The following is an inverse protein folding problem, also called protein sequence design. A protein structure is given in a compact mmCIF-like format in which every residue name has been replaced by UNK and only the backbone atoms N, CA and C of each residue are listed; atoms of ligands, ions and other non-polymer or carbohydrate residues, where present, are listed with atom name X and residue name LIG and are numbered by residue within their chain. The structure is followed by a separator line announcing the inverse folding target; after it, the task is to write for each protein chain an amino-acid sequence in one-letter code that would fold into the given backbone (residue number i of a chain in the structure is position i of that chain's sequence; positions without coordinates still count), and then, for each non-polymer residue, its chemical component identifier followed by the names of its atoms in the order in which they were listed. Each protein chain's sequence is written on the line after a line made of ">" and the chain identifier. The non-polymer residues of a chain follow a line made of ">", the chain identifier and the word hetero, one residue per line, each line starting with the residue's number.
data_IF_384792545558
#
_entry.id   IF_384792545558
#
_cell.length_a   1.000
_cell.length_b   1.000
_cell.length_c   1.000
_cell.angle_alpha   90.00
_cell.angle_beta   90.00
_cell.angle_gamma   90.00
#
_symmetry.space_group_name_H-M   'P 1'
#
loop_
_entity.id
_entity.type
_entity.pdbx_description
1 polymer ?
#
# COMPACT_ATOMS: atom_id res chain seq x y z
N UNK A 1 11.45 -18.16 0.02
CA UNK A 1 10.61 -16.91 0.56
C UNK A 1 9.86 -16.94 -0.63
N UNK A 2 8.59 -17.59 -0.89
CA UNK A 2 7.64 -17.41 -2.29
C UNK A 2 6.61 -16.23 -1.82
N UNK A 3 6.49 -15.22 -2.83
CA UNK A 3 5.77 -14.24 -2.33
C UNK A 3 4.36 -14.33 -3.33
N UNK A 4 3.34 -14.29 -2.94
CA UNK A 4 2.02 -13.99 -2.97
C UNK A 4 1.72 -12.34 -2.73
N UNK A 5 1.08 -11.58 -3.98
CA UNK A 5 0.60 -10.89 -4.44
C UNK A 5 -0.88 -10.63 -4.73
N UNK A 6 -1.67 -10.08 -3.75
CA UNK A 6 -3.36 -9.29 -4.14
C UNK A 6 -3.47 -8.40 -4.06
N UNK A 7 -3.64 -8.01 -5.24
CA UNK A 7 -3.59 -6.34 -6.03
C UNK A 7 -4.80 -5.56 -6.06
N UNK A 8 -5.38 -5.75 -5.08
CA UNK A 8 -7.09 -5.20 -4.82
C UNK A 8 -6.85 -3.49 -5.55
N UNK A 9 -6.72 -3.18 -6.86
CA UNK A 9 -6.95 -2.02 -7.44
C UNK A 9 -7.81 -1.51 -7.73
N UNK A 10 -9.03 -0.91 -7.32
CA UNK A 10 -10.16 -0.24 -7.69
C UNK A 10 -9.58 1.59 -8.98
N UNK A 11 -9.50 1.10 -9.56
CA UNK A 11 -9.76 2.51 -10.62
C UNK A 11 -10.92 2.65 -11.21
N UNK A 12 -11.83 3.52 -10.71
CA UNK A 12 -13.34 3.30 -10.60
C UNK A 12 -14.08 1.57 -10.70
N UNK A 13 -13.91 1.34 -9.59
CA UNK A 13 -14.47 0.22 -9.46
C UNK A 13 -14.29 -1.18 -9.38
N UNK A 14 -13.64 -1.99 -9.27
CA UNK A 14 -13.01 -3.04 -9.10
C UNK A 14 -12.07 -3.66 -8.20
N UNK A 15 -11.78 -4.88 -7.03
CA UNK A 15 -11.26 -5.36 -6.65
C UNK A 15 -10.10 -6.70 -7.94
N UNK A 16 -8.75 -6.39 -7.74
CA UNK A 16 -8.21 -7.59 -8.50
C UNK A 16 -7.48 -8.34 -6.99
N UNK A 17 -6.58 -9.48 -7.76
CA UNK A 17 -5.66 -10.18 -7.45
C UNK A 17 -4.93 -10.46 -8.08
N UNK A 18 -3.06 -10.09 -7.82
CA UNK A 18 -2.25 -9.94 -9.06
C UNK A 18 -0.83 -10.89 -8.61
N UNK A 19 -0.57 -11.47 -9.47
CA UNK A 19 0.65 -12.55 -9.57
C UNK A 19 1.96 -11.61 -9.87
N UNK A 20 3.17 -11.91 -8.82
CA UNK A 20 4.18 -11.53 -9.42
C UNK A 20 5.67 -13.05 -9.43
N UNK A 21 6.31 -13.14 -11.11
CA UNK A 21 6.66 -14.64 -11.16
C UNK A 21 8.20 -14.52 -9.89
N UNK A 22 7.61 -15.28 -8.94
CA UNK A 22 9.19 -16.33 -8.24
C UNK A 22 8.00 -17.27 -7.63
N UNK A 23 7.50 -18.65 -7.91
CA UNK A 23 7.08 -19.66 -8.38
C UNK A 23 5.08 -19.40 -8.29
N UNK A 24 4.72 -20.76 -8.80
CA UNK A 24 3.83 -20.52 -9.77
C UNK A 24 2.67 -20.56 -8.46
N UNK A 25 1.52 -19.53 -8.69
CA UNK A 25 -0.16 -19.51 -7.97
C UNK A 25 -0.73 -18.14 -8.75
N UNK A 26 -1.77 -18.77 -9.31
CA UNK A 26 -2.23 -18.10 -10.32
C UNK A 26 -3.61 -17.57 -10.21
N UNK A 27 -3.79 -16.79 -9.51
CA UNK A 27 -4.96 -16.11 -8.97
C UNK A 27 -5.43 -14.94 -9.93
N UNK A 28 -6.84 -15.21 -10.73
CA UNK A 28 -7.42 -14.41 -11.76
C UNK A 28 -7.73 -13.17 -11.36
N UNK A 29 -7.90 -12.32 -12.59
CA UNK A 29 -9.12 -10.78 -12.43
C UNK A 29 -10.05 -11.05 -12.82
N UNK A 30 -11.38 -11.06 -12.20
CA UNK A 30 -12.90 -11.16 -12.54
C UNK A 30 -13.57 -10.02 -12.31
N UNK A 31 -14.44 -9.03 -13.00
CA UNK A 31 -14.99 -8.20 -12.65
C UNK A 31 -16.30 -8.53 -12.33
N UNK A 32 -16.74 -8.28 -11.15
CA UNK A 32 -18.18 -8.28 -10.21
C UNK A 32 -18.61 -6.78 -10.34
N UNK A 33 -20.14 -6.60 -10.53
CA UNK A 33 -20.77 -5.98 -10.27
C UNK A 33 -22.59 -5.66 -9.50
N UNK A 34 -22.63 -5.61 -8.27
CA UNK A 34 -23.52 -5.38 -7.69
C UNK A 34 -23.80 -4.08 -7.55
N UNK A 35 -25.15 -3.56 -7.64
CA UNK A 35 -26.40 -2.06 -7.39
C UNK A 35 -26.85 -1.73 -6.38
N UNK A 36 -26.88 -3.09 -5.25
CA UNK A 36 -27.24 -3.21 -4.21
C UNK A 36 -26.59 -2.19 -3.17
N UNK A 37 -27.47 -1.52 -1.99
CA UNK A 37 -27.36 -0.98 -1.02
C UNK A 37 -26.77 -2.63 0.30
N UNK A 38 -26.07 -3.35 -0.66
CA UNK A 38 -25.51 -4.78 0.52
C UNK A 38 -23.95 -4.41 0.45
N UNK A 39 -24.00 -3.69 1.48
CA UNK A 39 -22.37 -3.28 1.92
C UNK A 39 -22.31 -4.86 2.46
N UNK A 40 -20.48 -5.33 1.84
CA UNK A 40 -20.05 -6.56 2.64
C UNK A 40 -19.98 -7.36 1.37
N UNK A 41 -18.69 -7.34 0.45
CA UNK A 41 -18.56 -8.68 -0.11
C UNK A 41 -17.23 -8.87 0.91
N UNK A 42 -17.51 -10.13 1.61
CA UNK A 42 -16.66 -10.66 2.80
C UNK A 42 -15.33 -11.67 2.45
N UNK A 43 -14.27 -11.09 2.44
CA UNK A 43 -13.05 -11.67 2.00
C UNK A 43 -13.17 -12.85 3.39
N UNK A 44 -13.12 -14.14 3.14
CA UNK A 44 -13.25 -14.83 4.62
C UNK A 44 -11.93 -15.28 4.63
N UNK A 45 -10.62 -14.56 5.65
CA UNK A 45 -9.42 -15.30 5.28
C UNK A 45 -9.35 -16.11 6.31
N UNK A 46 -9.57 -17.71 6.48
CA UNK A 46 -9.66 -18.58 7.59
C UNK A 46 -8.18 -19.06 7.73
N UNK A 47 -7.58 -18.48 8.76
CA UNK A 47 -6.52 -19.32 9.44
C UNK A 47 -6.73 -19.39 11.20
N UNK A 48 -6.59 -19.84 11.89
CA UNK A 48 -6.90 -20.26 13.18
C UNK A 48 -6.32 -18.85 13.90
N UNK A 49 -7.32 -17.85 13.96
CA UNK A 49 -7.03 -16.37 14.47
C UNK A 49 -7.34 -15.28 13.42
N UNK A 50 -9.05 -15.66 13.45
CA UNK A 50 -9.51 -14.66 11.49
C UNK A 50 -9.10 -13.41 11.12
N UNK A 51 -9.24 -12.90 10.48
CA UNK A 51 -8.78 -11.97 9.87
C UNK A 51 -10.04 -11.95 8.71
N UNK A 52 -11.08 -11.61 9.17
CA UNK A 52 -12.12 -11.25 7.99
C UNK A 52 -11.83 -9.75 7.16
N UNK A 53 -11.57 -9.71 6.27
CA UNK A 53 -11.66 -8.51 5.55
C UNK A 53 -13.24 -8.39 5.10
N UNK A 54 -13.80 -6.78 5.14
CA UNK A 54 -15.12 -6.67 4.41
C UNK A 54 -15.40 -5.45 4.08
N UNK A 55 -15.84 -5.50 2.71
CA UNK A 55 -15.89 -4.20 1.91
C UNK A 55 -17.11 -3.77 1.36
N UNK A 56 -17.53 -2.30 1.81
CA UNK A 56 -18.69 -1.89 1.77
C UNK A 56 -18.58 -0.98 0.63
N UNK A 57 -19.40 -0.85 -1.06
CA UNK A 57 -19.73 -0.64 -2.45
C UNK A 57 -20.91 0.33 -2.13
N UNK A 58 -20.70 1.91 -2.21
CA UNK A 58 -21.69 3.18 -2.65
C UNK A 58 -21.63 3.50 -3.49
N UNK A 59 -22.73 4.23 -4.13
CA UNK A 59 -23.12 4.92 -5.40
C UNK A 59 -22.59 6.49 -5.33
N UNK A 60 -21.79 7.17 -5.95
CA UNK A 60 -20.75 8.04 -6.12
C UNK A 60 -21.85 8.91 -7.30
N UNK A 61 -23.20 9.86 -6.97
CA UNK A 61 -23.38 11.02 -8.03
C UNK A 61 -24.24 10.21 -8.86
N UNK A 62 -24.43 10.76 -10.38
CA UNK A 62 -25.56 10.53 -11.65
C UNK A 62 -25.52 9.20 -12.11
N UNK A 63 -24.44 8.52 -11.74
CA UNK A 63 -23.66 7.51 -12.57
C UNK A 63 -23.34 5.98 -11.74
N UNK A 64 -23.43 5.16 -12.56
CA UNK A 64 -23.16 3.58 -12.12
C UNK A 64 -21.68 3.92 -11.19
N UNK A 65 -21.01 4.27 -11.06
CA UNK A 65 -19.86 4.34 -10.13
C UNK A 65 -19.98 3.80 -8.57
N UNK A 66 -19.33 2.64 -8.55
CA UNK A 66 -19.35 1.78 -7.35
C UNK A 66 -18.13 1.81 -6.57
N UNK A 67 -18.01 2.51 -5.75
CA UNK A 67 -16.09 2.43 -5.33
C UNK A 67 -16.14 1.89 -3.59
N UNK A 68 -15.38 1.41 -3.21
CA UNK A 68 -14.92 0.95 -2.20
C UNK A 68 -15.09 2.15 -1.39
N UNK A 69 -15.86 1.56 -0.15
CA UNK A 69 -15.98 3.22 0.98
C UNK A 69 -15.07 2.75 2.45
N UNK A 70 -15.54 1.21 2.10
CA UNK A 70 -15.49 0.76 4.21
C UNK A 70 -13.81 -0.95 3.77
N UNK A 71 -12.92 -0.77 4.22
CA UNK A 71 -12.79 -1.68 4.20
C UNK A 71 -12.50 -2.10 6.12
N UNK A 72 -12.77 -3.39 6.68
CA UNK A 72 -13.06 -3.92 7.81
C UNK A 72 -11.96 -5.21 7.49
N UNK A 73 -11.14 -5.10 8.85
CA UNK A 73 -10.27 -6.50 8.95
C UNK A 73 -10.38 -6.66 10.67
N UNK A 74 -10.76 -8.10 10.60
CA UNK A 74 -11.20 -8.61 12.01
C UNK A 74 -10.93 -9.80 12.58
N UNK A 75 -10.05 -9.82 13.85
CA UNK A 75 -9.77 -11.09 14.50
C UNK A 75 -10.86 -11.37 15.47
N UNK A 76 -10.42 -12.16 16.32
CA UNK A 76 -11.07 -12.77 17.64
C UNK A 76 -11.74 -11.56 18.60
N UNK A 77 -10.97 -11.03 18.66
CA UNK A 77 -11.33 -9.67 19.49
C UNK A 77 -10.82 -8.36 19.27
N UNK A 78 -10.33 -8.33 17.86
CA UNK A 78 -9.98 -7.24 17.23
C UNK A 78 -11.03 -6.84 16.10
N UNK A 79 -11.54 -5.58 15.98
CA UNK A 79 -12.01 -5.23 14.75
C UNK A 79 -11.50 -3.46 13.97
N UNK A 80 -10.55 -3.63 13.13
CA UNK A 80 -10.14 -2.62 12.34
C UNK A 80 -11.14 -2.01 11.26
N UNK A 81 -11.38 -0.63 11.25
CA UNK A 81 -11.72 -0.18 9.98
C UNK A 81 -11.43 0.70 9.66
N UNK A 82 -11.48 0.82 7.93
CA UNK A 82 -10.36 1.47 7.47
C UNK A 82 -11.70 2.60 6.76
N UNK A 83 -11.43 3.62 6.60
CA UNK A 83 -12.75 4.57 5.91
C UNK A 83 -12.03 5.28 4.97
N UNK A 84 -12.72 5.99 3.71
CA UNK A 84 -12.40 6.63 2.45
C UNK A 84 -12.23 7.73 3.36
N UNK A 85 -12.71 8.39 4.01
CA UNK A 85 -12.36 9.43 4.58
C UNK A 85 -10.85 10.08 4.36
N UNK A 86 -10.84 11.57 3.65
CA UNK A 86 -9.55 12.05 3.78
C UNK A 86 -8.86 13.31 5.36
N UNK A 87 -8.22 12.64 6.34
CA UNK A 87 -7.54 11.54 5.86
C UNK A 87 -7.74 9.88 6.02
N UNK A 88 -7.39 9.11 5.54
CA UNK A 88 -7.80 7.69 5.57
C UNK A 88 -8.30 7.90 7.01
N UNK A 89 -8.56 7.46 7.87
CA UNK A 89 -9.12 6.86 9.54
C UNK A 89 -9.09 5.17 9.70
N UNK A 90 -8.03 5.16 10.51
CA UNK A 90 -8.14 4.28 11.33
C UNK A 90 -9.04 3.72 12.52
N UNK A 91 -10.33 2.99 12.53
CA UNK A 91 -11.00 2.81 13.49
C UNK A 91 -10.48 1.54 14.24
N UNK A 92 -10.04 1.43 15.89
CA UNK A 92 -10.03 -0.13 15.72
C UNK A 92 -10.57 -0.46 17.43
N UNK A 93 -11.77 -1.25 17.07
CA UNK A 93 -12.50 -1.51 18.05
C UNK A 93 -13.41 -0.27 18.56
N UNK A 94 -14.32 0.50 17.34
CA UNK A 94 -14.84 2.11 17.46
C UNK A 94 -13.90 3.02 17.94
N UNK A 95 -12.58 2.83 18.01
CA UNK A 95 -11.72 3.96 18.73
C UNK A 95 -11.05 4.37 17.19
N UNK A 96 -10.56 5.72 17.15
CA UNK A 96 -10.27 6.33 16.41
C UNK A 96 -8.37 5.87 16.66
N UNK A 97 -7.58 5.62 15.37
CA UNK A 97 -6.46 5.30 15.84
C UNK A 97 -5.36 6.58 14.60
N UNK A 98 -4.60 6.95 15.34
CA UNK A 98 -3.81 8.22 14.42
C UNK A 98 -2.71 7.29 14.16
N UNK A 99 -2.27 6.53 12.09
CA UNK A 99 -0.92 5.99 11.82
C UNK A 99 -0.36 6.59 11.69
N UNK A 100 0.94 6.53 12.53
CA UNK A 100 2.09 7.63 12.13
C UNK A 100 2.64 7.59 10.45
N UNK A 101 3.69 8.35 10.41
CA UNK A 101 4.15 8.57 8.53
C UNK A 101 5.41 7.98 8.95
N UNK A 102 5.92 7.59 9.77
CA UNK A 102 7.38 7.70 9.62
C UNK A 102 8.13 6.08 9.91
N UNK A 103 7.62 5.00 10.92
CA UNK A 103 7.63 3.79 10.84
C UNK A 103 7.03 2.96 11.26
N UNK A 104 6.64 1.44 11.06
CA UNK A 104 5.51 0.00 11.87
C UNK A 104 6.15 0.61 13.35
N UNK A 105 4.51 0.83 13.51
CA UNK A 105 4.53 0.91 15.08
C UNK A 105 3.23 0.10 15.45
N UNK A 106 3.31 -0.74 16.76
CA UNK A 106 2.13 -1.22 17.49
C UNK A 106 1.42 -0.07 17.74
N UNK A 107 -0.02 -1.13 17.21
CA UNK A 107 -1.21 -0.21 17.63
C UNK A 107 -1.49 -0.03 19.17
N UNK A 108 -1.18 1.02 19.46
CA UNK A 108 -1.67 1.48 20.93
C UNK A 108 -2.57 2.10 21.17
N UNK A 109 -3.80 1.16 21.58
CA UNK A 109 -5.13 2.78 22.05
C UNK A 109 -5.27 2.65 23.48
N UNK A 110 -5.04 3.78 23.85
CA UNK A 110 -4.97 4.48 25.35
C UNK A 110 -4.49 3.06 25.95
N UNK A 111 -4.51 2.45 27.11
CA UNK A 111 -3.72 1.30 27.77
C UNK A 111 -3.92 0.07 26.94
N UNK A 112 -4.18 0.16 25.91
CA UNK A 112 -4.53 -1.73 25.34
C UNK A 112 -3.57 -1.44 23.93
N UNK A 113 -2.60 -2.94 23.83
CA UNK A 113 -1.43 -3.40 22.74
C UNK A 113 -2.81 -4.07 21.87
N UNK A 114 -2.24 -3.64 20.55
CA UNK A 114 -3.02 -4.77 19.78
C UNK A 114 -2.14 -5.26 18.73
N UNK A 115 -1.98 -6.73 18.38
CA UNK A 115 -0.55 -7.13 18.07
C UNK A 115 -0.54 -6.75 16.49
N UNK A 116 -0.73 -5.65 16.00
CA UNK A 116 -0.89 -5.16 14.82
C UNK A 116 0.01 -3.84 14.67
N UNK A 117 0.97 -3.86 13.58
CA UNK A 117 1.57 -2.88 12.97
C UNK A 117 0.77 -2.37 11.87
N UNK A 118 0.98 -1.06 12.22
CA UNK A 118 0.70 0.27 11.25
C UNK A 118 1.67 1.29 10.80
N UNK A 119 1.53 1.67 9.76
CA UNK A 119 1.91 2.87 9.36
C UNK A 119 1.56 3.49 7.96
N UNK A 120 1.66 5.03 7.42
CA UNK A 120 1.65 5.27 6.07
C UNK A 120 2.83 5.29 5.10
N UNK A 121 2.30 4.84 3.93
CA UNK A 121 3.34 5.29 2.91
C UNK A 121 3.64 6.67 2.44
N UNK A 122 4.53 7.21 1.95
CA UNK A 122 4.85 8.68 0.94
C UNK A 122 3.31 9.14 -0.18
N UNK A 123 3.10 8.04 -0.30
CA UNK A 123 1.69 7.77 -0.78
C UNK A 123 0.36 7.94 0.12
N UNK A 124 0.28 8.67 1.45
CA UNK A 124 -0.63 8.57 2.13
C UNK A 124 -1.56 7.26 1.99
N UNK A 125 -1.18 5.98 1.71
CA UNK A 125 -1.20 4.82 1.94
C UNK A 125 -1.40 4.21 3.69
N UNK A 126 -1.99 3.56 4.10
CA UNK A 126 -2.27 2.75 5.46
C UNK A 126 -2.16 1.70 5.10
N UNK A 127 -0.51 0.91 5.19
CA UNK A 127 -0.57 -0.26 5.94
C UNK A 127 -1.07 -1.17 7.16
N UNK A 128 -0.91 -2.01 7.59
CA UNK A 128 -1.16 -2.87 8.74
C UNK A 128 -0.67 -3.85 8.53
N UNK A 129 0.13 -4.45 9.57
CA UNK A 129 0.39 -6.29 9.43
C UNK A 129 0.51 -6.31 10.84
N UNK A 130 -0.83 -7.92 10.57
CA UNK A 130 -0.88 -9.02 11.95
C UNK A 130 0.15 -9.76 12.25
N UNK A 131 0.32 -10.74 12.98
CA UNK A 131 0.98 -11.77 13.21
C UNK A 131 1.08 -12.76 12.66
N UNK A 132 -0.63 -12.82 11.91
CA UNK A 132 -1.26 -13.45 11.46
C UNK A 132 -0.41 -14.03 9.97
N UNK A 133 0.47 -13.33 9.64
CA UNK A 133 1.32 -13.18 8.21
C UNK A 133 0.29 -12.73 7.18
N UNK A 134 -0.55 -11.92 7.69
CA UNK A 134 -1.37 -10.97 6.72
C UNK A 134 -0.74 -9.33 7.01
N UNK A 135 -0.77 -9.18 5.61
CA UNK A 135 -0.45 -7.56 5.30
C UNK A 135 -1.38 -6.98 4.66
N UNK A 136 -2.21 -6.01 4.38
CA UNK A 136 -3.31 -4.88 4.47
C UNK A 136 -2.74 -3.86 4.15
N UNK A 137 -2.69 -3.07 2.55
CA UNK A 137 -2.44 -1.89 2.39
C UNK A 137 -3.78 -1.12 1.83
N UNK A 138 -4.13 -0.13 2.03
CA UNK A 138 -5.50 0.79 1.98
C UNK A 138 -4.84 1.87 1.11
N UNK A 139 -4.83 2.36 0.13
CA UNK A 139 -4.91 3.67 -0.79
C UNK A 139 -6.10 4.26 -1.21
N UNK A 140 -6.16 5.13 -0.10
CA UNK A 140 -7.23 6.38 -0.71
C UNK A 140 -6.93 7.46 -1.12
N UNK A 141 -7.35 7.62 -2.22
CA UNK A 141 -7.04 8.99 -3.27
C UNK A 141 -8.85 9.35 -3.38
N UNK A 142 -8.65 10.69 -4.47
CA UNK A 142 -9.61 11.38 -4.37
C UNK A 142 -10.38 11.40 -5.51
N UNK A 143 -10.13 9.74 -6.29
CA UNK A 143 -10.22 9.06 -7.45
C UNK A 143 -10.80 7.78 -7.29
N UNK A 144 -9.95 7.37 -6.45
CA UNK A 144 -9.46 5.49 -6.37
C UNK A 144 -9.18 4.95 -4.74
N UNK A 145 -10.41 3.91 -4.56
CA UNK A 145 -10.07 3.22 -3.27
C UNK A 145 -9.25 1.80 -3.53
N UNK A 146 -8.11 2.04 -3.23
CA UNK A 146 -7.32 0.75 -3.75
C UNK A 146 -6.96 -0.15 -2.25
N UNK A 147 -7.34 -1.63 -2.72
CA UNK A 147 -6.66 -2.20 -1.65
C UNK A 147 -5.05 -3.34 -1.79
N UNK A 148 -4.71 -3.75 -1.03
CA UNK A 148 -3.70 -4.92 -1.53
C UNK A 148 -3.57 -5.53 -0.27
N UNK A 149 -3.66 -7.10 -0.90
CA UNK A 149 -3.68 -7.81 0.49
C UNK A 149 -2.13 -8.79 0.13
N UNK A 150 -1.89 -8.97 1.47
CA UNK A 150 -0.41 -9.92 1.35
C UNK A 150 -0.68 -11.22 2.33
N UNK A 151 -0.29 -12.49 1.70
CA UNK A 151 -0.15 -13.09 2.80
C UNK A 151 1.18 -14.03 2.83
N UNK A 152 1.97 -14.51 3.84
CA UNK A 152 2.71 -15.44 4.07
C UNK A 152 2.47 -16.94 3.09
N UNK A 153 3.44 -16.97 2.38
CA UNK A 153 3.32 -18.50 1.80
C UNK A 153 3.27 -19.62 3.02
N UNK A 154 2.89 -20.03 4.29
CA UNK A 154 3.04 -21.00 4.61
C UNK A 154 1.35 -20.93 5.43
N UNK A 155 0.55 -19.68 5.23
CA UNK A 155 -0.70 -20.09 5.63
C UNK A 155 -1.70 -19.53 4.22
N UNK A 156 -0.86 -19.24 2.97
CA UNK A 156 -1.79 -19.04 1.47
C UNK A 156 -2.85 -20.15 1.04
N UNK A 157 -2.10 -21.51 0.98
CA UNK A 157 -3.01 -22.11 1.05
C UNK A 157 -4.55 -22.49 1.53
N UNK A 158 -4.77 -21.94 2.57
CA UNK A 158 -5.53 -21.89 3.81
C UNK A 158 -6.56 -21.03 3.63
N UNK A 159 -6.17 -20.38 2.66
CA UNK A 159 -7.04 -18.91 2.49
C UNK A 159 -8.01 -19.02 1.56
N UNK A 160 -9.01 -18.23 1.37
CA UNK A 160 -10.67 -18.59 0.70
C UNK A 160 -10.80 -17.49 1.00
N UNK A 161 -11.79 -17.01 -0.37
CA UNK A 161 -12.81 -15.44 -0.57
C UNK A 161 -13.07 -15.61 -1.64
N UNK A 162 -13.19 -13.88 -2.09
CA UNK A 162 -13.16 -13.93 -3.77
C UNK A 162 -11.75 -13.50 -4.26
N UNK A 163 -10.84 -13.76 -3.37
CA UNK A 163 -9.55 -13.99 -4.10
C UNK A 163 -8.53 -15.01 -4.72
N UNK A 164 -9.76 -16.41 -4.07
CA UNK A 164 -9.77 -17.68 -4.27
C UNK A 164 -9.03 -18.48 -3.58
N UNK A 165 -9.01 -19.73 -3.85
CA UNK A 165 -8.42 -20.57 -3.02
C UNK A 165 -6.79 -20.38 -2.53
N UNK A 166 -6.10 -19.54 -3.04
CA UNK A 166 -4.53 -19.40 -3.43
C UNK A 166 -4.03 -20.64 -3.01
N UNK A 167 -4.66 -21.71 -4.18
CA UNK A 167 -3.47 -22.84 -4.59
C UNK A 167 -2.86 -22.58 -5.76
N UNK A 168 -1.87 -23.32 -6.46
CA UNK A 168 -1.37 -23.75 -7.45
C UNK A 168 -2.13 -23.71 -8.43
N UNK A 169 -3.13 -23.96 -8.32
CA UNK A 169 -4.62 -24.57 -9.67
C UNK A 169 -5.33 -23.12 -9.49
N UNK A 170 -5.62 -23.35 -10.88
CA UNK A 170 -6.49 -22.47 -11.57
C UNK A 170 -8.03 -21.85 -10.85
N UNK A 171 -8.23 -23.44 -11.31
CA UNK A 171 -10.05 -23.92 -11.52
C UNK A 171 -10.26 -24.16 -10.40
N UNK A 172 -9.77 -24.04 -8.94
CA UNK A 172 -10.82 -24.30 -7.91
C UNK A 172 -10.76 -22.55 -7.32
N UNK A 173 -10.67 -21.58 -7.88
CA UNK A 173 -10.39 -20.07 -7.61
C UNK A 173 -11.85 -19.27 -7.82
N UNK A 174 -12.58 -20.56 -8.35
CA UNK A 174 -14.23 -20.02 -8.25
C UNK A 174 -14.93 -21.11 -7.11
N UNK A 175 -14.25 -21.40 -5.77
CA UNK A 175 -14.81 -22.45 -5.27
C UNK A 175 -15.48 -21.54 -4.18
N UNK A 176 -16.73 -21.55 -4.33
CA UNK A 176 -17.78 -21.17 -3.47
C UNK A 176 -17.73 -21.19 -2.32
N UNK A 177 -18.17 -20.37 -0.79
CA UNK A 177 -17.71 -20.58 0.15
C UNK A 177 -18.30 -22.12 0.86
N UNK A 178 -19.41 -22.98 -0.18
CA UNK A 178 -19.87 -24.29 0.80
C UNK A 178 -19.10 -25.27 0.05
N UNK A 179 -17.61 -24.91 -1.01
CA UNK A 179 -16.68 -26.11 -1.25
C UNK A 179 -16.91 -26.26 -2.31
N UNK A 180 -18.04 -25.92 -3.58
CA UNK A 180 -18.39 -25.95 -4.56
C UNK A 180 -17.81 -25.33 -5.87
N UNK A 181 -16.98 -25.99 -6.94
CA UNK A 181 -16.42 -25.42 -7.98
C UNK A 181 -17.05 -25.03 -8.70
N UNK A 182 -17.11 -23.48 -9.06
CA UNK A 182 -18.02 -23.42 -10.32
C UNK A 182 -17.54 -23.47 -11.44
N UNK A 183 -18.14 -24.20 -12.76
CA UNK A 183 -17.53 -24.52 -13.95
C UNK A 183 -17.61 -24.23 -14.91
N UNK A 184 -17.64 -22.63 -15.00
CA UNK A 184 -17.98 -21.99 -16.06
C UNK A 184 -16.67 -20.39 -15.80
N UNK A 185 -15.32 -20.95 -16.19
CA UNK A 185 -14.38 -19.97 -16.99
C UNK A 185 -14.51 -19.25 -17.84
N UNK A 186 -15.41 -19.93 -19.07
CA UNK A 186 -15.21 -19.67 -20.25
C UNK A 186 -15.86 -18.42 -20.95
N UNK A 187 -16.93 -18.28 -20.17
CA UNK A 187 -17.12 -16.79 -20.96
C UNK A 187 -18.23 -15.37 -20.03
N UNK A 188 -18.70 -16.13 -18.98
CA UNK A 188 -18.85 -15.04 -17.57
C UNK A 188 -18.73 -15.74 -16.39
N UNK A 189 -18.12 -15.27 -15.36
CA UNK A 189 -17.72 -15.46 -14.39
C UNK A 189 -19.21 -15.90 -13.64
N UNK A 190 -19.58 -16.96 -13.24
CA UNK A 190 -20.67 -18.14 -12.32
C UNK A 190 -21.01 -16.78 -10.93
N UNK A 191 -22.14 -15.76 -11.43
CA UNK A 191 -22.66 -15.36 -9.98
C UNK A 191 -22.82 -16.00 -8.94
N UNK A 192 -23.30 -17.13 -9.11
CA UNK A 192 -23.52 -17.89 -7.59
C UNK A 192 -21.61 -17.97 -6.83
N UNK A 193 -20.79 -17.79 -7.80
CA UNK A 193 -19.17 -17.40 -6.71
C UNK A 193 -19.40 -16.35 -5.57
N UNK A 194 -19.36 -14.95 -6.43
CA UNK A 194 -19.03 -13.78 -5.63
C UNK A 194 -20.43 -13.81 -4.50
N UNK A 195 -21.71 -13.91 -5.21
CA UNK A 195 -23.03 -14.73 -4.43
C UNK A 195 -22.68 -14.96 -3.26
N UNK A 196 -22.25 -16.05 -3.26
CA UNK A 196 -21.30 -16.86 -2.35
C UNK A 196 -20.85 -16.60 -0.98
N UNK A 197 -20.18 -15.54 -0.98
CA UNK A 197 -19.13 -15.20 -0.53
C UNK A 197 -20.18 -13.71 0.24
N UNK A 198 -21.03 -13.03 0.14
CA UNK A 198 -21.86 -12.13 0.95
C UNK A 198 -21.94 -12.68 2.62
N UNK A 199 -21.85 -11.53 3.23
CA UNK A 199 -22.01 -11.60 4.64
C UNK A 199 -23.70 -11.99 4.83
N UNK A 200 -23.54 -13.29 5.79
CA UNK A 200 -24.93 -13.51 5.84
C UNK A 200 -26.37 -12.78 6.63
N UNK A 201 -25.90 -11.54 7.39
CA UNK A 201 -26.50 -10.42 7.76
C UNK A 201 -26.70 -10.11 6.56
N UNK A 202 -27.15 -10.02 4.83
CA UNK A 202 -26.81 -9.43 3.88
C UNK A 202 -27.36 -10.60 2.92
N UNK A 203 -26.99 -11.66 2.67
CA UNK A 203 -28.41 -12.71 2.80
C UNK A 203 -29.54 -12.66 3.10
N UNK A 204 -29.66 -12.54 4.80
CA UNK A 204 -31.02 -13.05 4.95
C UNK A 204 -32.05 -11.96 5.11
N UNK A 205 -31.08 -10.46 4.73
CA UNK A 205 -32.21 -9.41 4.87
C UNK A 205 -33.00 -9.22 3.18
N UNK A 206 -32.79 -10.09 2.20
CA UNK A 206 -33.65 -9.99 0.98
C UNK A 206 -33.77 -8.93 0.01
N UNK A 207 -32.65 -7.69 0.29
CA UNK A 207 -32.30 -6.77 -0.33
C UNK A 207 -31.50 -6.53 -0.98
N UNK A 208 -30.87 -7.29 -1.26
CA UNK A 208 -29.80 -7.40 -3.11
C UNK A 208 -30.63 -8.34 -3.68
N UNK A 209 -31.37 -7.38 -4.52
CA UNK A 209 -31.64 -6.93 -5.78
C UNK A 209 -30.46 -7.28 -6.93
N UNK A 210 -31.01 -8.40 -7.78
CA UNK A 210 -29.76 -9.55 -8.98
C UNK A 210 -30.27 -8.04 -10.05
N UNK A 211 -29.49 -7.21 -9.89
CA UNK A 211 -29.73 -5.88 -11.36
C UNK A 211 -28.81 -6.03 -12.11
N UNK A 212 -27.30 -7.53 -12.25
CA UNK A 212 -26.52 -7.07 -12.59
C UNK A 212 -26.58 -7.55 -14.50
N UNK A 213 -27.70 -8.20 -15.25
CA UNK A 213 -28.15 -8.30 -16.24
C UNK A 213 -27.96 -6.81 -17.19
N UNK A 214 -27.88 -5.78 -16.27
CA UNK A 214 -28.14 -4.44 -17.22
C UNK A 214 -26.97 -4.02 -17.42
N UNK A 215 -25.63 -3.86 -16.37
CA UNK A 215 -24.61 -3.51 -16.73
C UNK A 215 -23.21 -3.62 -17.15
N UNK A 216 -23.22 -5.04 -17.46
CA UNK A 216 -22.33 -5.47 -18.49
C UNK A 216 -23.07 -5.05 -19.90
N UNK A 217 -23.85 -5.18 -19.82
CA UNK A 217 -24.98 -4.82 -21.44
C UNK A 217 -24.65 -3.02 -21.71
N UNK A 218 -24.57 -2.02 -20.60
CA UNK A 218 -24.66 -0.63 -20.58
C UNK A 218 -22.99 -0.67 -20.80
N UNK A 219 -21.86 -1.55 -20.08
CA UNK A 219 -20.55 -0.71 -20.58
C UNK A 219 -20.06 -1.52 -21.37
N UNK A 220 -20.60 -2.44 -21.91
CA UNK A 220 -19.99 -3.25 -23.90
C UNK A 220 -20.68 -2.17 -24.31
N UNK A 221 -21.65 -1.52 -24.12
CA UNK A 221 -22.70 -0.70 -25.21
C UNK A 221 -21.98 0.59 -25.57
N UNK A 222 -20.71 1.11 -24.59
CA UNK A 222 -20.27 2.37 -24.59
C UNK A 222 -18.89 2.40 -25.67
N UNK A 223 -17.92 1.17 -25.84
CA UNK A 223 -16.89 0.89 -26.48
C UNK A 223 -17.38 -0.34 -27.61
N UNK A 224 -18.41 -0.82 -27.84
CA UNK A 224 -18.87 -1.50 -28.95
C UNK A 224 -18.92 -1.00 -29.90
N UNK A 225 -20.13 0.31 -29.95
CA UNK A 225 -20.86 1.29 -30.92
C UNK A 225 -19.97 1.96 -31.51
N UNK A 226 -18.08 2.22 -31.59
CA UNK A 226 -17.12 2.70 -32.06
C UNK A 226 -15.99 2.15 -31.87
N UNK A 227 -15.53 1.16 -32.94
CA UNK A 227 -14.22 0.73 -32.62
C UNK A 227 -13.08 1.50 -32.68
N UNK A 228 -13.36 2.67 -33.13
CA UNK A 228 -11.90 4.12 -33.49
C UNK A 228 -11.80 4.77 -31.51
N UNK A 229 -12.97 4.31 -30.90
CA UNK A 229 -12.85 4.81 -29.12
C UNK A 229 -11.55 3.40 -28.85
N UNK A 230 -12.01 2.51 -28.97
CA UNK A 230 -12.08 1.26 -28.79
C UNK A 230 -10.10 0.73 -28.91
N UNK A 231 -9.78 1.29 -29.62
CA UNK A 231 -8.39 1.53 -30.48
C UNK A 231 -7.61 2.24 -29.52
N UNK A 232 -8.35 3.51 -29.45
CA UNK A 232 -7.47 5.04 -29.03
C UNK A 232 -7.40 4.87 -27.35
N UNK A 233 -8.63 4.24 -26.82
CA UNK A 233 -8.19 3.74 -25.58
C UNK A 233 -7.40 2.67 -25.49
N UNK A 234 -7.17 1.61 -25.87
CA UNK A 234 -6.64 0.72 -26.35
C UNK A 234 -4.86 1.56 -26.25
N UNK A 235 -4.78 1.95 -27.35
CA UNK A 235 -3.10 2.75 -27.01
C UNK A 235 -3.10 3.61 -26.26
N UNK A 236 -3.85 4.55 -25.11
CA UNK A 236 -3.33 5.18 -24.19
C UNK A 236 -2.93 4.42 -23.43
N UNK A 237 -3.59 3.25 -22.99
CA UNK A 237 -3.86 2.01 -22.16
C UNK A 237 -2.33 1.28 -21.78
N UNK A 238 -2.04 0.87 -23.49
CA UNK A 238 -0.93 0.46 -23.39
C UNK A 238 0.19 1.17 -23.40
N UNK A 239 0.19 2.89 -24.00
CA UNK A 239 1.47 3.65 -23.61
C UNK A 239 1.21 4.09 -22.50
N UNK A 240 0.81 4.34 -20.62
CA UNK A 240 0.77 4.21 -19.91
C UNK A 240 1.36 3.29 -19.09
N UNK A 241 1.30 1.62 -19.50
CA UNK A 241 1.54 0.54 -18.85
C UNK A 241 2.94 0.12 -19.09
N UNK A 242 3.31 0.68 -20.78
CA UNK A 242 4.88 0.79 -20.95
C UNK A 242 5.86 1.70 -20.45
N UNK A 243 5.34 3.11 -20.41
CA UNK A 243 5.85 4.37 -19.60
C UNK A 243 6.17 3.72 -18.03
N UNK A 244 5.34 2.57 -17.69
CA UNK A 244 5.68 2.94 -16.03
C UNK A 244 6.45 1.49 -15.81
N UNK A 245 6.10 0.29 -16.62
CA UNK A 245 6.72 -0.61 -16.56
C UNK A 245 8.15 -1.25 -17.72
N UNK A 246 9.29 -1.54 -17.26
CA UNK A 246 10.62 -2.07 -18.30
C UNK A 246 10.33 -2.53 -19.36
N UNK A 247 10.50 -2.52 -20.26
CA UNK A 247 9.58 -3.44 -21.53
C UNK A 247 9.75 -5.11 -21.29
N UNK A 248 10.67 -5.81 -21.00
CA UNK A 248 10.63 -6.69 -20.70
C UNK A 248 9.82 -7.67 -19.97
N UNK A 249 8.37 -7.20 -19.72
CA UNK A 249 7.32 -7.76 -18.60
C UNK A 249 6.08 -7.76 -20.33
N UNK A 250 6.49 -7.91 -20.93
CA UNK A 250 5.12 -7.77 -22.20
C UNK A 250 3.71 -8.58 -22.38
N UNK A 251 3.86 -9.98 -21.72
CA UNK A 251 3.11 -10.49 -21.92
C UNK A 251 1.89 -10.32 -19.98
N UNK A 252 2.46 -9.89 -18.95
CA UNK A 252 2.16 -9.68 -17.93
C UNK A 252 1.51 -8.12 -18.35
N UNK A 253 1.79 -7.62 -19.21
CA UNK A 253 1.15 -6.23 -19.46
C UNK A 253 -0.29 -6.33 -20.10
N UNK A 254 -0.52 -7.52 -21.01
CA UNK A 254 -1.84 -7.23 -21.72
C UNK A 254 -3.29 -7.38 -20.94
N UNK A 255 -3.24 -8.18 -19.48
CA UNK A 255 -4.05 -7.99 -18.57
C UNK A 255 -4.09 -7.07 -18.04
N UNK A 256 -3.12 -6.19 -18.05
CA UNK A 256 -3.23 -4.69 -17.23
C UNK A 256 -3.77 -3.71 -18.19
N UNK A 257 -3.61 -3.96 -19.52
CA UNK A 257 -4.22 -3.26 -20.79
C UNK A 257 -5.36 -3.15 -20.86
N UNK A 258 -5.89 -4.67 -21.27
CA UNK A 258 -7.24 -4.94 -21.41
C UNK A 258 -8.43 -4.34 -20.29
N UNK A 259 -8.09 -4.95 -18.87
CA UNK A 259 -8.63 -4.10 -17.54
C UNK A 259 -8.79 -2.48 -17.98
N UNK A 260 -7.56 -1.82 -18.38
CA UNK A 260 -7.63 -0.18 -18.28
C UNK A 260 -8.67 -0.04 -19.49
N UNK A 261 -8.57 -0.71 -20.49
CA UNK A 261 -9.71 -0.23 -21.54
C UNK A 261 -10.86 -0.47 -21.55
N UNK A 262 -11.09 -1.58 -20.40
CA UNK A 262 -12.40 -1.74 -20.20
C UNK A 262 -12.88 -0.86 -18.77
N UNK A 263 -12.14 0.07 -18.13
CA UNK A 263 -12.95 0.73 -17.00
C UNK A 263 -13.07 2.03 -18.14
N UNK A 264 -11.72 2.76 -18.80
CA UNK A 264 -12.03 3.65 -20.14
C UNK A 264 -13.37 3.26 -20.53
N UNK A 265 -13.99 2.54 -21.17
CA UNK A 265 -15.44 2.22 -21.85
C UNK A 265 -16.20 2.56 -20.76
N UNK A 266 -16.15 2.50 -19.24
CA UNK A 266 -17.24 2.80 -18.79
C UNK A 266 -17.41 4.07 -17.94
N UNK A 267 -16.12 4.99 -18.06
CA UNK A 267 -16.24 6.21 -17.29
C UNK A 267 -16.22 7.25 -18.57
N UNK A 268 -17.22 8.17 -18.06
CA UNK A 268 -17.61 9.37 -19.04
C UNK A 268 -16.57 10.39 -19.45
N UNK A 269 -15.15 10.55 -18.19
CA UNK A 269 -14.27 11.57 -18.46
C UNK A 269 -13.35 10.69 -18.12
N UNK A 270 -12.38 11.17 -19.58
CA UNK A 270 -10.86 10.55 -19.76
C UNK A 270 -9.80 11.00 -18.94
N UNK A 271 -10.30 12.10 -18.13
CA UNK A 271 -8.76 12.11 -17.56
C UNK A 271 -8.68 11.21 -15.47
N UNK A 272 -9.97 11.17 -15.34
CA UNK A 272 -9.98 10.40 -14.36
C UNK A 272 -9.55 9.22 -13.92
N UNK A 273 -9.10 8.14 -15.34
CA UNK A 273 -8.56 7.11 -15.65
C UNK A 273 -6.86 6.78 -15.63
N UNK A 274 -6.60 8.03 -16.11
CA UNK A 274 -4.84 8.36 -16.27
C UNK A 274 -4.58 8.17 -14.92
N UNK A 275 -4.84 9.13 -14.20
CA UNK A 275 -4.49 9.34 -12.74
C UNK A 275 -4.91 7.53 -11.94
N UNK A 276 -6.06 6.92 -12.41
CA UNK A 276 -5.89 5.44 -11.72
C UNK A 276 -5.05 4.20 -12.12
N UNK A 277 -4.23 4.65 -13.33
CA UNK A 277 -3.45 3.67 -13.79
C UNK A 277 -2.31 3.61 -13.15
N UNK A 278 -1.76 5.20 -13.23
CA UNK A 278 -0.56 5.57 -12.85
C UNK A 278 -0.44 5.40 -11.19
N UNK A 279 -1.45 5.93 -10.45
CA UNK A 279 -1.47 5.25 -9.33
C UNK A 279 -1.79 3.65 -8.72
N UNK A 280 -2.34 3.14 -9.79
CA UNK A 280 -2.32 1.36 -10.04
C UNK A 280 -0.56 1.08 -10.28
N UNK A 281 0.08 1.70 -10.87
CA UNK A 281 0.94 1.20 -11.58
C UNK A 281 2.18 1.65 -10.23
N UNK A 282 2.03 2.91 -9.76
CA UNK A 282 2.74 3.30 -9.08
C UNK A 282 2.67 2.30 -7.70
N UNK A 283 1.52 1.58 -7.07
CA UNK A 283 1.42 0.91 -6.09
C UNK A 283 2.05 -0.08 -6.36
N UNK A 284 2.38 -0.78 -7.66
CA UNK A 284 3.06 -2.29 -7.72
C UNK A 284 4.57 -1.83 -7.72
N UNK A 285 4.89 -0.61 -7.46
CA UNK A 285 6.16 0.05 -7.87
C UNK A 285 6.45 0.03 -6.23
N UNK A 286 5.42 0.46 -5.61
CA UNK A 286 5.63 0.78 -3.99
C UNK A 286 5.68 -0.64 -3.46
N UNK A 287 4.93 -1.75 -3.81
CA UNK A 287 5.05 -2.73 -3.40
C UNK A 287 6.25 -3.57 -3.22
N UNK A 288 6.85 -3.63 -4.68
CA UNK A 288 8.49 -4.13 -5.06
C UNK A 288 9.50 -3.80 -3.09
N UNK A 289 8.92 -2.15 -3.29
CA UNK A 289 9.81 -1.59 -2.16
C UNK A 289 9.75 -1.67 -0.87
N UNK A 290 7.90 -2.21 -0.47
CA UNK A 290 7.74 -2.57 0.38
C UNK A 290 8.41 -3.95 1.07
N UNK A 291 8.25 -4.77 -0.03
CA UNK A 291 8.56 -6.80 0.25
C UNK A 291 9.58 -6.41 0.67
N UNK A 292 10.92 -5.70 0.52
CA UNK A 292 11.85 -5.98 0.87
C UNK A 292 11.89 -5.66 2.35
N UNK A 293 10.85 -4.42 2.71
CA UNK A 293 10.69 -4.24 3.96
C UNK A 293 10.29 -5.28 4.92
N UNK A 294 9.10 -5.96 4.00
CA UNK A 294 8.38 -7.07 4.82
C UNK A 294 9.38 -8.07 5.25
N UNK A 295 10.05 -8.69 4.87
CA UNK A 295 10.79 -9.56 5.03
C UNK A 295 11.78 -9.02 6.10
N UNK A 296 12.29 -7.56 6.40
CA UNK A 296 12.93 -7.44 7.68
C UNK A 296 12.13 -7.01 8.59
N UNK A 297 10.78 -7.14 8.72
CA UNK A 297 10.19 -6.61 9.47
C UNK A 297 9.81 -8.21 10.18
N UNK A 298 9.44 -9.15 9.76
CA UNK A 298 8.90 -10.19 10.34
C UNK A 298 10.48 -10.52 11.10
N UNK A 299 11.35 -10.54 10.69
CA UNK A 299 12.28 -11.29 11.58
C UNK A 299 12.45 -10.09 13.13
N UNK A 300 11.97 -9.14 12.74
CA UNK A 300 12.15 -8.57 14.53
C UNK A 300 10.56 -8.35 15.18
N UNK A 301 9.58 -8.93 14.38
CA UNK A 301 8.11 -9.34 15.55
C UNK A 301 8.67 -10.81 16.40
N UNK A 302 8.97 -11.53 15.62
CA UNK A 302 9.47 -13.57 16.05
C UNK A 302 10.49 -12.92 17.50
N UNK A 303 11.33 -11.87 17.13
CA UNK A 303 12.22 -11.62 18.32
C UNK A 303 11.50 -11.06 19.69
N UNK A 304 10.59 -9.88 19.15
CA UNK A 304 9.76 -8.96 20.58
C UNK A 304 8.75 -9.97 21.15
N UNK A 305 8.15 -11.16 20.75
CA UNK A 305 7.11 -12.03 21.07
C UNK A 305 8.09 -12.77 22.08
N UNK A 306 9.21 -13.47 21.94
CA UNK A 306 10.01 -13.48 22.86
C UNK A 306 10.88 -12.96 24.10
N UNK A 307 10.29 -11.57 24.24
CA UNK A 307 11.21 -10.80 25.32
C UNK A 307 9.56 -10.72 26.21
N UNK A 308 8.68 -10.79 25.07
CA UNK A 308 7.40 -10.07 26.54
C UNK A 308 7.27 -11.38 26.63
N UNK A 309 7.23 -12.64 27.15
CA UNK A 309 7.04 -14.02 27.82
C UNK A 309 7.46 -14.12 28.87
N UNK A 310 8.73 -13.35 29.28
CA UNK A 310 10.05 -14.10 29.71
C UNK A 310 9.40 -13.08 31.34
N UNK A 311 9.08 -12.17 31.07
CA UNK A 311 8.77 -11.54 32.42
C UNK A 311 7.13 -11.65 33.55
N UNK A 312 6.49 -12.91 33.50
CA UNK A 312 5.84 -13.24 34.08
C UNK A 312 5.82 -13.65 35.46
N UNK A 313 6.53 -13.72 35.87
CA UNK A 313 6.78 -13.85 37.62
C UNK A 313 5.45 -13.81 38.24
N UNK A 314 4.62 -14.32 39.11
CA UNK A 314 3.55 -14.65 39.76
C UNK A 314 4.10 -12.59 41.33
N UNK A 315 3.46 -11.71 41.25
CA UNK A 315 2.99 -10.93 41.96
C UNK A 315 1.29 -10.78 42.19
N UNK A 316 1.47 -10.89 43.44
CA UNK A 316 0.00 -10.45 43.85
C UNK A 316 -0.39 -8.93 43.71
N UNK A 317 -1.82 -9.03 43.47
CA UNK A 317 -2.33 -7.33 43.64
C UNK A 317 -2.11 -6.97 45.00
N UNK A 318 -1.73 -5.77 45.27
CA UNK A 318 -1.81 -5.03 46.20
C UNK A 318 -2.83 -4.04 45.56
N UNK A 319 -4.12 -3.69 46.25
CA UNK A 319 -5.30 -2.54 45.70
C UNK A 319 -4.18 -1.30 46.15
N UNK A 320 -3.67 -0.68 44.91
CA UNK A 320 -3.46 1.07 45.47
C UNK A 320 -4.38 2.04 44.83
N UNK A 321 -5.15 2.78 45.61
CA UNK A 321 -5.80 3.80 44.92
C UNK A 321 -5.26 4.97 44.12
N UNK A 322 -5.21 4.91 42.63
CA UNK A 322 -4.34 6.08 41.88
C UNK A 322 -5.11 6.68 41.60
N UNK A 323 -4.98 8.17 42.04
CA UNK A 323 -5.24 9.62 41.42
C UNK A 323 -4.73 9.54 39.77
N UNK A 324 -5.75 10.28 38.75
CA UNK A 324 -6.11 9.64 37.47
C UNK A 324 -4.08 10.08 36.84
N UNK A 325 -3.81 9.56 35.73
CA UNK A 325 -2.75 9.65 35.27
C UNK A 325 -2.48 10.76 34.55
N UNK A 326 -1.94 11.85 34.59
CA UNK A 326 -2.11 12.54 34.16
C UNK A 326 -1.22 12.53 32.75
N UNK A 327 -1.30 13.09 31.38
CA UNK A 327 -1.29 12.37 30.02
C UNK A 327 -0.35 13.20 29.72
N UNK A 328 1.23 12.74 29.21
CA UNK A 328 2.09 13.91 29.11
C UNK A 328 2.16 15.05 27.41
N UNK A 329 1.83 15.79 27.59
CA UNK A 329 1.66 16.87 26.23
C UNK A 329 2.91 17.19 25.93
N UNK A 330 3.54 17.07 24.30
CA UNK A 330 4.34 18.17 23.94
C UNK A 330 4.09 19.22 23.86
N UNK A 331 4.73 20.28 24.50
CA UNK A 331 4.74 21.83 23.84
C UNK A 331 5.79 22.26 23.10
N UNK A 332 5.94 23.07 22.35
CA UNK A 332 5.99 23.85 21.03
C UNK A 332 7.86 23.75 21.14
N UNK A 333 8.15 23.77 22.12
CA UNK A 333 9.95 23.37 22.22
C UNK A 333 10.41 22.61 22.27
N UNK A 334 9.76 21.23 22.70
CA UNK A 334 10.17 19.69 22.46
C UNK A 334 10.21 19.34 20.56
N UNK A 335 9.11 19.59 20.00
CA UNK A 335 8.39 19.11 19.02
C UNK A 335 9.69 19.98 18.00
N UNK A 336 9.63 21.30 18.40
CA UNK A 336 10.86 22.33 17.52
C UNK A 336 12.28 21.49 17.49
N UNK A 337 12.47 20.78 18.60
CA UNK A 337 13.62 20.05 18.97
C UNK A 337 13.69 18.40 18.17
N UNK A 338 12.03 18.42 17.28
CA UNK A 338 11.62 16.70 17.36
C UNK A 338 12.46 15.67 18.54
N UNK A 339 11.46 16.45 19.85
CA UNK A 339 11.48 15.10 20.74
C UNK A 339 10.14 15.40 20.64
N UNK A 340 9.76 13.99 21.96
CA UNK A 340 8.80 13.76 21.97
C UNK A 340 8.86 13.34 23.92
N UNK A 341 7.47 13.32 24.61
CA UNK A 341 7.35 13.52 25.81
C UNK A 341 7.44 12.28 26.26
N UNK A 342 8.12 11.87 27.50
CA UNK A 342 8.19 10.25 28.26
C UNK A 342 7.61 11.19 30.03
N UNK A 343 7.07 10.11 30.48
CA UNK A 343 7.13 9.75 32.16
C UNK A 343 8.46 9.52 32.54
N UNK A 344 9.09 8.67 31.99
CA UNK A 344 10.37 8.26 32.72
C UNK A 344 11.93 8.61 31.75
N UNK A 345 12.73 9.63 32.17
CA UNK A 345 13.90 10.01 31.96
C UNK A 345 14.58 8.74 31.66
N UNK A 346 14.82 8.04 31.72
CA UNK A 346 15.65 6.84 31.89
C UNK A 346 15.77 6.21 30.48
N UNK A 347 14.21 6.25 29.99
CA UNK A 347 14.28 5.87 28.75
C UNK A 347 14.28 6.65 27.62
N UNK A 348 15.03 7.57 27.99
CA UNK A 348 15.36 8.80 26.81
C UNK A 348 16.68 8.33 26.03
N UNK A 349 16.70 7.72 24.84
CA UNK A 349 18.02 7.60 24.04
C UNK A 349 18.52 8.98 23.34
N UNK A 350 18.63 9.81 24.42
CA UNK A 350 18.75 11.05 23.71
C UNK A 350 19.33 12.33 25.01
N UNK A 351 18.48 13.39 24.80
CA UNK A 351 18.94 14.63 25.49
C UNK A 351 17.68 14.69 25.98
N UNK A 352 17.36 14.59 27.50
CA UNK A 352 16.47 15.34 28.29
C UNK A 352 15.98 16.60 28.25
N UNK A 353 14.81 17.25 28.47
CA UNK A 353 14.59 18.51 28.78
C UNK A 353 13.58 18.69 29.56
N UNK A 354 13.60 18.95 30.81
CA UNK A 354 12.74 19.22 31.93
C UNK A 354 11.64 20.52 31.62
N UNK A 355 11.70 21.20 30.92
CA UNK A 355 10.68 21.61 30.29
C UNK A 355 9.94 21.77 28.94
N UNK A 356 10.15 20.66 28.33
CA UNK A 356 9.37 20.57 26.95
C UNK A 356 8.52 20.25 26.79
N UNK A 357 7.59 19.41 27.81
CA UNK A 357 6.60 18.87 28.00
C UNK A 357 5.74 19.99 29.46
N UNK A 358 4.30 19.10 28.72
CA UNK A 358 3.12 19.33 29.76
C UNK A 358 2.62 18.28 30.54
N UNK A 359 2.21 18.82 31.76
CA UNK A 359 2.24 17.45 32.81
C UNK A 359 3.31 17.35 33.84
N UNK A 360 2.83 17.42 34.91
CA UNK A 360 3.48 16.85 36.24
C UNK A 360 4.60 15.30 36.05
N UNK A 361 5.85 15.75 36.24
CA UNK A 361 6.75 14.63 35.56
C UNK A 361 7.35 14.49 34.61
N UNK A 362 6.33 15.03 33.73
CA UNK A 362 6.71 14.65 32.18
C UNK A 362 8.27 15.80 31.37
N UNK A 363 8.73 14.89 31.08
CA UNK A 363 10.22 15.20 30.12
C UNK A 363 10.45 15.02 28.85
N UNK A 364 10.91 16.03 28.04
CA UNK A 364 11.03 16.09 26.87
C UNK A 364 12.36 15.53 26.26
N UNK A 365 12.16 14.00 25.52
CA UNK A 365 13.38 13.53 25.16
C UNK A 365 13.53 13.92 23.86
N UNK A 366 14.89 14.49 23.47
CA UNK A 366 15.23 14.72 22.15
C UNK A 366 16.44 13.45 22.27
N UNK A 367 15.74 12.33 21.38
CA UNK A 367 17.08 11.50 20.30
C UNK A 367 18.17 12.03 19.92
N UNK A 368 18.94 11.68 20.10
CA UNK A 368 20.68 11.87 19.94
C UNK A 368 20.68 11.06 18.37
N UNK A 369 20.85 11.79 17.40
CA UNK A 369 20.67 11.31 16.21
C UNK A 369 21.17 12.37 15.11
N UNK A 370 22.03 11.75 13.94
CA UNK A 370 22.32 12.81 12.84
C UNK A 370 20.79 13.63 12.11
N UNK A 371 20.59 14.94 11.73
CA UNK A 371 19.50 15.22 11.75
C UNK A 371 19.82 16.55 10.48
N UNK A 372 19.31 16.17 9.26
CA UNK A 372 19.28 17.26 7.86
C UNK A 372 19.31 18.86 8.67
N UNK A 373 19.98 19.90 8.36
CA UNK A 373 19.79 20.75 8.34
C UNK A 373 18.89 21.58 6.93
N UNK A 374 18.55 22.69 6.47
CA UNK A 374 18.39 23.14 5.44
C UNK A 374 18.79 22.94 4.32
N UNK A 375 20.30 23.20 4.07
CA UNK A 375 21.36 22.92 3.23
C UNK A 375 21.96 21.45 3.38
N UNK A 376 21.18 20.33 3.86
CA UNK A 376 21.64 19.13 3.38
C UNK A 376 20.19 18.82 2.28
N UNK A 377 18.96 19.08 3.17
CA UNK A 377 18.03 18.17 2.56
C UNK A 377 17.75 18.97 0.78
N UNK A 378 18.15 20.27 1.15
CA UNK A 378 17.85 21.01 -0.23
C UNK A 378 18.61 20.50 -1.07
N UNK A 379 20.05 19.49 -1.30
CA UNK A 379 20.65 19.13 -1.89
C UNK A 379 20.95 17.81 -2.11
N UNK A 380 19.51 17.32 -1.57
CA UNK A 380 19.13 15.79 -2.09
C UNK A 380 20.06 14.67 -0.67
N UNK A 381 20.64 15.38 0.23
CA UNK A 381 21.62 14.69 1.28
C UNK A 381 20.72 14.21 2.41
N UNK A 382 21.21 13.12 3.14
CA UNK A 382 21.14 13.02 4.32
C UNK A 382 22.17 12.50 5.08
N UNK A 383 21.65 12.53 6.36
CA UNK A 383 22.85 12.66 7.64
C UNK A 383 23.15 11.62 7.94
N UNK A 384 24.42 11.23 8.49
CA UNK A 384 24.89 9.91 9.04
C UNK A 384 26.24 10.49 9.92
N UNK A 385 26.04 9.56 11.23
CA UNK A 385 27.28 10.13 11.96
C UNK A 385 28.83 9.33 11.52
N UNK A 386 28.66 8.82 10.53
CA UNK A 386 30.02 8.07 9.71
C UNK A 386 30.48 9.05 8.81
N UNK A 387 31.53 9.75 8.17
CA UNK A 387 31.79 9.78 7.06
C UNK A 387 32.30 9.03 5.91
N UNK A 388 32.43 7.69 6.70
CA UNK A 388 32.60 6.18 6.13
C UNK A 388 31.79 5.95 5.03
N UNK A 389 30.23 6.00 5.80
CA UNK A 389 29.52 5.30 5.18
C UNK A 389 28.54 6.21 4.26
N UNK A 390 29.06 7.09 3.94
CA UNK A 390 28.53 8.04 2.94
C UNK A 390 28.71 7.60 1.04
N UNK A 391 28.38 7.39 0.80
CA UNK A 391 28.73 6.79 -1.35
C UNK A 391 28.75 8.03 -1.73
N UNK A 392 29.16 9.27 -1.38
CA UNK A 392 28.95 10.47 -1.89
C UNK A 392 30.24 11.58 -1.15
N UNK A 393 29.74 13.02 -1.69
CA UNK A 393 30.35 13.69 -0.71
C UNK A 393 29.81 14.10 0.12
N UNK A 394 30.63 14.32 1.60
CA UNK A 394 30.33 14.76 3.10
C UNK A 394 30.21 16.26 2.81
N UNK A 395 29.18 17.05 3.79
CA UNK A 395 29.35 18.56 3.85
C UNK A 395 29.00 18.69 4.88
N UNK A 396 29.32 20.12 5.82
CA UNK A 396 28.66 20.31 6.86
C UNK A 396 27.10 20.32 6.39
N UNK A 397 26.61 20.03 7.32
CA UNK A 397 24.99 19.94 6.67
C UNK A 397 24.14 19.43 8.03
N UNK A 398 24.54 18.59 8.92
CA UNK A 398 23.50 17.99 10.57
C UNK A 398 23.89 18.98 11.52
N UNK A 399 22.64 18.08 12.02
CA UNK A 399 22.82 18.40 13.74
C UNK A 399 22.87 17.52 13.71
N UNK A 400 23.52 17.21 15.62
CA UNK A 400 24.44 16.22 16.40
C UNK A 400 25.83 16.79 16.04
N UNK A 401 27.11 16.19 17.41
CA UNK A 401 28.00 16.00 16.85
C UNK A 401 28.42 15.05 15.87
N UNK A 402 29.91 15.27 15.14
CA UNK A 402 30.15 14.30 14.00
C UNK A 402 29.06 13.92 12.88
N UNK A 403 28.27 14.43 13.12
CA UNK A 403 27.05 14.74 12.24
C UNK A 403 27.55 15.04 10.81
N UNK A 404 27.79 14.27 9.88
CA UNK A 404 28.01 14.56 8.27
C UNK A 404 27.08 14.73 6.94
N UNK A 405 26.56 15.21 6.40
CA UNK A 405 25.54 15.48 5.28
C UNK A 405 26.33 14.67 4.03
N UNK A 406 25.44 13.50 3.84
CA UNK A 406 26.33 12.80 2.74
C UNK A 406 24.96 12.87 1.46
N UNK A 407 26.00 13.78 0.13
CA UNK A 407 24.95 14.29 -0.44
C UNK A 407 25.54 13.25 -1.48
N UNK A 408 24.50 12.47 -2.12
CA UNK A 408 24.91 11.25 -3.10
C UNK A 408 25.28 12.02 -4.44
N UNK A 409 26.55 12.14 -4.90
CA UNK A 409 26.96 12.64 -6.08
C UNK A 409 26.64 11.96 -7.47
N UNK A 410 26.28 10.84 -7.27
CA UNK A 410 26.22 9.75 -8.49
C UNK A 410 24.67 9.72 -9.20
N UNK A 411 23.34 10.19 -8.56
CA UNK A 411 22.78 10.05 -9.36
C UNK A 411 22.69 11.41 -10.86
N UNK A 412 22.96 9.90 -11.77
CA UNK A 412 22.91 10.57 -13.29
C UNK A 412 21.49 10.65 -13.59
N UNK A 413 21.57 12.28 -12.84
CA UNK A 413 19.54 12.93 -13.65
C UNK A 413 19.78 13.64 -14.78
N UNK A 414 19.29 13.73 -15.42
CA UNK A 414 18.76 14.44 -16.85
C UNK A 414 19.08 15.83 -16.51
N UNK A 415 19.74 16.43 -17.32
CA UNK A 415 19.63 18.27 -17.29
C UNK A 415 18.16 18.22 -18.43
N UNK A 416 18.15 19.62 -18.21
CA UNK A 416 16.92 19.95 -19.75
C UNK A 416 17.35 20.10 -20.55
N UNK A 417 18.73 19.87 -21.62
CA UNK A 417 18.82 19.39 -22.58
C UNK A 417 18.83 17.79 -23.12
N UNK A 418 18.40 16.71 -21.87
CA UNK A 418 18.43 15.29 -21.96
C UNK A 418 17.44 15.13 -22.23
N UNK A 419 15.86 15.97 -21.45
CA UNK A 419 14.88 15.18 -21.30
C UNK A 419 14.45 15.98 -22.08
N UNK A 420 14.40 17.28 -22.84
CA UNK A 420 13.83 17.60 -23.94
C UNK A 420 14.00 16.65 -25.19
N UNK A 421 14.72 15.13 -25.08
CA UNK A 421 15.12 14.86 -26.37
C UNK A 421 14.60 13.33 -25.61
N UNK A 422 13.80 12.88 -24.68
CA UNK A 422 13.12 12.06 -24.53
C UNK A 422 14.28 11.10 -23.91
N UNK A 423 15.52 11.47 -23.31
CA UNK A 423 16.98 10.75 -22.96
C UNK A 423 17.08 10.29 -21.81
N UNK A 424 17.74 9.28 -21.02
CA UNK A 424 17.75 9.16 -19.92
C UNK A 424 19.76 8.94 -19.47
N UNK A 425 19.77 9.43 -18.53
CA UNK A 425 21.50 9.41 -17.83
C UNK A 425 21.36 7.95 -17.77
N UNK A 426 22.93 7.31 -18.57
CA UNK A 426 23.66 6.57 -18.08
C UNK A 426 25.23 6.56 -17.41
N UNK A 427 25.76 5.92 -16.66
CA UNK A 427 27.05 5.99 -16.27
C UNK A 427 27.66 5.62 -17.22
N UNK A 428 28.13 4.64 -18.03
CA UNK A 428 28.43 3.71 -18.95
C UNK A 428 28.29 4.18 -20.40
N UNK A 429 28.45 4.62 -21.12
CA UNK A 429 28.54 4.95 -22.85
C UNK A 429 27.94 3.76 -23.45
N UNK A 430 28.66 3.02 -23.19
CA UNK A 430 28.76 1.65 -24.26
C UNK A 430 26.97 1.28 -24.28
N UNK A 431 26.59 1.32 -23.07
CA UNK A 431 25.08 0.96 -22.78
C UNK A 431 23.70 1.41 -23.52
N UNK A 432 24.36 2.63 -23.83
CA UNK A 432 23.35 3.38 -24.93
C UNK A 432 23.57 2.73 -26.07
N UNK A 433 22.35 2.07 -26.49
CA UNK A 433 21.85 1.93 -27.96
C UNK A 433 21.50 2.97 -28.85
N UNK A 434 21.60 3.97 -28.32
CA UNK A 434 20.75 5.11 -29.24
C UNK A 434 22.43 6.63 -29.16
N UNK A 435 21.69 7.47 -29.51
CA UNK A 435 22.68 8.66 -29.16
C UNK A 435 22.94 9.29 -28.00
N UNK A 436 24.21 9.63 -27.94
CA UNK A 436 25.01 9.68 -26.74
C UNK A 436 24.85 11.70 -26.85
N UNK A 437 24.26 12.22 -25.74
CA UNK A 437 24.76 13.84 -25.86
C UNK A 437 25.42 14.07 -24.41
N UNK A 438 26.67 14.34 -24.59
CA UNK A 438 27.52 14.78 -23.47
C UNK A 438 26.92 16.43 -23.25
N UNK A 439 27.14 16.46 -21.57
CA UNK A 439 26.51 17.27 -20.72
C UNK A 439 25.32 17.42 -20.59
N UNK A 440 24.64 15.96 -21.27
CA UNK A 440 23.25 15.96 -20.81
C UNK A 440 22.77 15.78 -19.48
N UNK A 441 23.38 15.54 -18.70
CA UNK A 441 23.20 14.80 -17.17
C UNK A 441 24.16 15.72 -16.08
N UNK A 442 23.48 15.82 -14.96
CA UNK A 442 24.08 16.40 -14.08
C UNK A 442 25.79 16.14 -13.79
N UNK A 443 25.86 14.72 -13.43
CA UNK A 443 27.15 14.54 -13.14
C UNK A 443 27.95 14.18 -14.38
N UNK A 444 29.20 15.04 -14.34
CA UNK A 444 30.32 15.04 -15.29
C UNK A 444 30.51 13.65 -15.79
N UNK A 445 30.30 12.76 -15.06
CA UNK A 445 30.84 11.01 -15.52
C UNK A 445 30.07 10.17 -15.82
N UNK A 446 28.37 11.40 -16.00
CA UNK A 446 27.12 10.39 -16.62
C UNK A 446 26.76 11.50 -18.02
N UNK A 447 25.89 10.02 -19.18
CA UNK A 447 25.98 10.44 -20.40
C UNK A 447 24.36 10.21 -20.74
N UNK A 448 23.60 11.57 -21.54
CA UNK A 448 22.76 11.08 -21.73
C UNK A 448 22.84 10.39 -22.95
N UNK A 449 21.43 9.54 -23.13
CA UNK A 449 21.08 8.29 -23.79
C UNK A 449 19.86 8.78 -24.35
N UNK A 450 20.12 9.26 -25.69
CA UNK A 450 19.00 8.91 -26.13
C UNK A 450 18.48 8.08 -27.26
N UNK A 451 17.45 7.24 -26.70
CA UNK A 451 17.20 5.91 -28.21
C UNK A 451 16.69 6.61 -29.31
N UNK A 452 17.16 6.59 -30.07
CA UNK A 452 16.01 6.62 -31.52
C UNK A 452 15.66 5.37 -31.69
N UNK A 453 14.32 5.65 -32.10
CA UNK A 453 12.91 4.67 -32.76
C UNK A 453 13.66 4.43 -33.98
N UNK A 454 14.38 3.04 -34.33
CA UNK A 454 14.40 2.32 -35.31
C UNK A 454 13.04 3.09 -35.84
N UNK A 455 13.29 3.75 -37.53
CA UNK A 455 12.37 4.04 -38.41
C UNK A 455 12.13 2.14 -39.21
N UNK A 456 11.44 1.94 -39.05
CA UNK A 456 10.69 0.61 -39.61
C UNK A 456 10.99 0.45 -41.14
#
# INVERSE_FOLDING_TARGET
>A
MTEFKILVTSSNCYSKCKRNKSHNIVVYCYNWYDYTHCGCCHLHLIHSGLIGYNSQKSRYGKGSKICLNLAALKNDHTYIFLTHQKPIYVQVNGKEYAVPSSFPSIVKIMDTFYPLLAWKTRNNCVNLQGSSGITVQFCGSSWSNQVYVWADPDIAGGLEGLCGTVTDDVDDDFTTRNGTITSSWQRNPPLEFPLSWLADSVASNGSCDDQDGRVKRQAQNNCETDPSILDNFYNQCRTAVINQFSNDKAEEEQGIIDDCVFDLCRVSDPDDWITAVREAAQAQADIQENTMNFTATTSITATTTDIVDTTATDVTPATDTTSPATECRCKRKCWKKSGYCTTDPGSCDGRVMNHGCGGPGCVCCIPQGCRPKKKCYRKGGYCTSSAETCEGRTTAGCWGQDCVCCLVTDRCQPKKKCWKKGGTCVTDPSTCKGQIINNGCQSNNCYCCVNQPKCP
#
